data_IF_097261471186
#
_entry.id   IF_097261471186
#
_cell.length_a   1.000
_cell.length_b   1.000
_cell.length_c   1.000
_cell.angle_alpha   90.00
_cell.angle_beta   90.00
_cell.angle_gamma   90.00
#
_symmetry.space_group_name_H-M   'P 1'
#
loop_
_entity.id
_entity.type
_entity.pdbx_description
1 polymer ?
#
# COMPACT_ATOMS: atom_id res chain seq x y z
N UNK A 1 26.52 6.02 -38.72
CA UNK A 1 25.99 5.80 -37.30
C UNK A 1 26.11 7.02 -36.31
N UNK A 2 27.15 7.65 -35.87
CA UNK A 2 27.79 8.64 -35.59
C UNK A 2 26.67 9.71 -35.15
N UNK A 3 26.30 10.44 -36.20
CA UNK A 3 25.46 11.74 -36.58
C UNK A 3 24.32 11.82 -36.01
N UNK A 4 23.61 10.58 -36.27
CA UNK A 4 22.33 10.43 -35.42
C UNK A 4 22.40 10.59 -34.14
N UNK A 5 23.52 9.93 -33.24
CA UNK A 5 23.68 10.02 -31.67
C UNK A 5 23.75 11.56 -31.40
N UNK A 6 24.86 12.13 -32.08
CA UNK A 6 24.97 13.69 -31.80
C UNK A 6 24.07 14.33 -32.40
N UNK A 7 23.14 14.50 -32.81
CA UNK A 7 21.75 15.39 -33.60
C UNK A 7 21.15 14.88 -32.28
N UNK A 8 20.67 13.61 -31.64
CA UNK A 8 19.82 13.20 -30.35
C UNK A 8 20.33 13.86 -29.28
N UNK A 9 21.41 13.78 -28.80
CA UNK A 9 22.16 14.21 -27.85
C UNK A 9 21.63 15.93 -27.42
N UNK A 10 22.08 16.76 -28.68
CA UNK A 10 21.83 17.69 -28.19
C UNK A 10 20.22 18.36 -28.43
N UNK A 11 19.34 17.60 -28.90
CA UNK A 11 18.18 18.00 -29.22
C UNK A 11 17.51 17.65 -27.60
N UNK A 12 18.04 16.60 -26.94
CA UNK A 12 17.60 15.50 -25.77
C UNK A 12 18.06 16.93 -24.60
N UNK A 13 19.38 17.60 -24.54
CA UNK A 13 20.10 18.82 -24.10
C UNK A 13 19.14 20.11 -24.20
N UNK A 14 18.76 20.28 -25.29
CA UNK A 14 17.55 21.58 -25.34
C UNK A 14 16.74 21.30 -24.60
N UNK A 15 15.60 20.37 -24.85
CA UNK A 15 14.31 19.82 -23.98
C UNK A 15 14.91 20.12 -22.57
N UNK A 16 15.73 18.63 -22.11
CA UNK A 16 16.29 19.55 -20.65
C UNK A 16 16.57 20.39 -20.14
N UNK A 17 17.41 21.41 -20.90
CA UNK A 17 17.94 22.61 -20.55
C UNK A 17 16.53 23.41 -20.70
N UNK A 18 15.60 23.39 -21.15
CA UNK A 18 14.48 24.23 -21.12
C UNK A 18 13.29 24.46 -19.61
N UNK A 19 12.86 25.48 -19.62
CA UNK A 19 12.26 26.17 -18.51
C UNK A 19 11.22 25.32 -17.89
N UNK A 20 10.55 24.75 -19.09
CA UNK A 20 9.44 23.89 -19.13
C UNK A 20 9.53 22.64 -18.93
N UNK A 21 10.87 22.01 -18.91
CA UNK A 21 11.00 20.75 -18.45
C UNK A 21 11.46 20.60 -17.09
N UNK A 22 12.18 21.34 -16.73
CA UNK A 22 12.52 21.82 -15.50
C UNK A 22 11.02 22.07 -14.06
N UNK A 23 10.09 22.89 -15.24
CA UNK A 23 9.42 22.96 -14.11
C UNK A 23 8.07 21.68 -13.97
N UNK A 24 7.89 21.16 -15.07
CA UNK A 24 7.40 20.07 -15.16
C UNK A 24 8.02 18.76 -14.42
N UNK A 25 9.54 18.25 -14.20
CA UNK A 25 9.91 17.67 -13.04
C UNK A 25 10.15 18.02 -11.82
N UNK A 26 9.94 19.51 -11.60
CA UNK A 26 9.33 20.03 -9.79
C UNK A 26 8.64 19.21 -9.51
N UNK A 27 7.06 20.02 -10.75
CA UNK A 27 6.29 19.24 -10.44
C UNK A 27 5.26 17.62 -10.00
N UNK A 28 6.12 17.21 -11.16
CA UNK A 28 6.22 15.79 -10.69
C UNK A 28 6.48 15.27 -9.77
N UNK A 29 7.87 15.75 -9.24
CA UNK A 29 8.67 15.09 -8.29
C UNK A 29 7.53 15.11 -6.82
N UNK A 30 6.77 17.01 -6.72
CA UNK A 30 5.79 17.21 -5.68
C UNK A 30 5.08 16.21 -6.00
N UNK A 31 4.45 15.63 -7.06
CA UNK A 31 3.05 15.43 -7.11
C UNK A 31 3.36 13.47 -6.55
N UNK A 32 4.82 13.13 -6.74
CA UNK A 32 5.20 11.72 -6.21
C UNK A 32 5.74 11.73 -5.19
N UNK A 33 6.38 13.02 -4.30
CA UNK A 33 6.31 12.68 -2.92
C UNK A 33 4.79 12.85 -2.25
N UNK A 34 3.51 13.60 -2.68
CA UNK A 34 2.51 13.69 -1.83
C UNK A 34 1.73 12.19 -1.95
N UNK A 35 1.91 11.20 -3.43
CA UNK A 35 1.84 10.17 -3.66
C UNK A 35 2.51 9.16 -2.66
N UNK A 36 4.22 9.26 -2.50
CA UNK A 36 4.03 8.28 -1.83
C UNK A 36 3.64 8.48 -0.14
N UNK A 37 3.96 9.83 0.06
CA UNK A 37 3.41 10.06 1.78
C UNK A 37 2.15 9.37 2.19
N UNK A 38 1.13 9.47 0.74
CA UNK A 38 -0.81 9.37 1.38
C UNK A 38 -0.46 7.76 1.56
N UNK A 39 0.30 7.01 0.58
CA UNK A 39 0.23 5.51 0.69
C UNK A 39 1.04 5.07 1.29
N UNK A 40 2.06 5.86 1.74
CA UNK A 40 2.80 4.69 2.57
C UNK A 40 2.49 4.06 3.67
N UNK A 41 1.65 4.41 4.83
CA UNK A 41 0.80 3.97 5.41
C UNK A 41 0.37 2.41 5.33
N UNK A 42 -0.65 2.26 4.06
CA UNK A 42 -1.11 0.98 3.17
C UNK A 42 -0.28 0.22 2.98
N UNK A 43 1.11 0.70 2.47
CA UNK A 43 1.81 -0.44 2.05
C UNK A 43 2.57 -1.14 2.82
N UNK A 44 2.62 -0.11 4.10
CA UNK A 44 3.26 -0.94 5.29
C UNK A 44 2.53 -1.94 6.13
N UNK A 45 1.26 -1.43 5.95
CA UNK A 45 -0.04 -2.44 6.71
C UNK A 45 -0.05 -4.15 5.47
N UNK A 46 -0.09 -3.64 4.66
CA UNK A 46 -0.02 -4.67 3.56
C UNK A 46 1.21 -5.67 3.52
N UNK A 47 2.60 -5.18 4.01
CA UNK A 47 3.31 -5.51 4.07
C UNK A 47 2.91 -6.37 5.90
N UNK A 48 2.65 -6.04 6.89
CA UNK A 48 2.21 -6.07 8.22
C UNK A 48 1.27 -7.60 7.99
N UNK A 49 0.13 -7.26 7.38
CA UNK A 49 -0.83 -8.16 7.02
C UNK A 49 -0.51 -9.79 6.21
N UNK A 50 0.67 -9.31 5.35
CA UNK A 50 0.99 -10.80 4.70
C UNK A 50 2.26 -11.37 4.69
N UNK A 51 3.05 -10.80 6.15
CA UNK A 51 3.59 -11.01 7.14
C UNK A 51 3.06 -12.54 8.19
N UNK A 52 1.94 -11.40 8.94
CA UNK A 52 0.89 -12.10 9.72
C UNK A 52 0.33 -13.67 8.75
N UNK A 53 -0.61 -13.08 8.17
CA UNK A 53 -0.97 -14.15 6.98
C UNK A 53 -0.21 -15.19 6.94
N UNK A 54 1.37 -15.29 6.58
CA UNK A 54 2.31 -16.30 6.24
C UNK A 54 2.45 -17.09 7.62
N UNK A 55 2.83 -16.28 9.02
CA UNK A 55 2.73 -16.86 10.00
C UNK A 55 1.90 -17.77 10.63
N UNK A 56 0.62 -17.14 10.23
CA UNK A 56 -0.74 -18.06 10.95
C UNK A 56 -1.31 -18.90 9.70
N UNK A 57 -0.50 -18.77 8.76
CA UNK A 57 -1.24 -19.90 7.50
C UNK A 57 -3.02 -19.56 7.65
N UNK A 58 -2.90 -18.18 7.70
CA UNK A 58 -3.93 -17.58 6.78
C UNK A 58 -3.88 -16.90 5.69
N UNK A 59 -4.90 -16.75 4.56
CA UNK A 59 -4.95 -15.94 3.29
C UNK A 59 -5.06 -14.64 3.40
N UNK A 60 -3.88 -13.90 3.33
CA UNK A 60 -4.42 -12.44 3.29
C UNK A 60 -5.53 -11.92 2.11
N UNK A 61 -6.31 -10.97 2.01
CA UNK A 61 -7.57 -10.28 1.68
C UNK A 61 -6.69 -9.10 1.22
N UNK A 62 -7.33 -8.26 1.71
CA UNK A 62 -7.24 -6.40 1.74
C UNK A 62 -6.93 -5.38 3.12
N UNK A 63 -6.41 -4.75 2.53
CA UNK A 63 -5.90 -3.57 3.64
C UNK A 63 -6.88 -2.30 3.05
N UNK A 64 -7.32 -2.12 4.10
CA UNK A 64 -8.07 -0.16 3.44
C UNK A 64 -7.01 0.64 3.52
N UNK A 65 -7.67 2.07 3.00
CA UNK A 65 -6.45 3.31 2.89
C UNK A 65 -6.63 3.65 4.95
N UNK A 66 -6.04 4.16 5.10
CA UNK A 66 -5.96 4.97 6.33
C UNK A 66 -7.07 5.76 6.42
N UNK A 67 -7.81 5.87 7.09
CA UNK A 67 -9.22 7.17 7.17
C UNK A 67 -8.47 8.08 8.30
N UNK A 68 -8.59 9.38 8.40
CA UNK A 68 -8.10 10.48 9.04
C UNK A 68 -8.23 10.35 10.29
N UNK A 69 -8.12 9.14 11.34
CA UNK A 69 -8.14 8.90 12.68
C UNK A 69 -6.87 9.06 12.63
N UNK A 70 -6.66 9.60 14.44
CA UNK A 70 -5.36 9.66 14.91
C UNK A 70 -4.98 8.33 15.70
N UNK A 71 -5.22 6.87 15.13
CA UNK A 71 -4.82 5.22 15.07
C UNK A 71 -3.74 5.27 14.60
N UNK A 72 -2.69 4.18 14.83
CA UNK A 72 -1.50 3.86 14.17
C UNK A 72 -2.37 3.11 13.64
N UNK A 73 -2.79 2.55 13.29
CA UNK A 73 -3.25 1.38 12.36
C UNK A 73 -4.26 1.73 11.43
N UNK A 74 -4.24 0.72 10.68
CA UNK A 74 -5.04 0.42 8.84
C UNK A 74 -5.74 -1.00 9.42
N UNK A 75 -6.86 -0.97 9.21
CA UNK A 75 -7.76 -2.06 8.82
C UNK A 75 -7.55 -3.11 7.68
N UNK A 76 -7.31 -3.86 8.15
CA UNK A 76 -6.87 -4.87 6.77
C UNK A 76 -7.56 -6.51 7.48
N UNK A 77 -7.94 -7.55 6.61
CA UNK A 77 -8.63 -8.78 6.55
C UNK A 77 -8.09 -10.10 6.22
N UNK A 78 -7.74 -11.17 6.99
CA UNK A 78 -7.24 -12.68 6.05
C UNK A 78 -8.34 -13.42 6.64
N UNK A 79 -8.50 -14.27 5.65
CA UNK A 79 -9.05 -15.80 5.97
C UNK A 79 -7.98 -17.02 6.53
N UNK A 80 -8.95 -17.30 7.59
CA UNK A 80 -8.05 -18.36 8.45
C UNK A 80 -8.87 -19.51 8.78
N UNK A 81 -9.40 -20.31 8.35
CA UNK A 81 -10.23 -21.45 8.72
C UNK A 81 -11.01 -21.27 7.64
N UNK A 82 -11.11 -20.74 6.41
CA UNK A 82 -12.57 -20.50 6.18
C UNK A 82 -13.47 -19.05 6.68
N UNK A 83 -13.11 -18.09 7.82
CA UNK A 83 -13.51 -17.35 8.41
C UNK A 83 -12.60 -15.81 8.21
N UNK A 84 -13.07 -14.55 7.64
CA UNK A 84 -12.74 -13.92 7.78
C UNK A 84 -12.25 -13.31 9.01
N UNK A 85 -11.30 -13.19 9.31
CA UNK A 85 -10.54 -12.42 10.17
C UNK A 85 -9.82 -10.91 10.38
N UNK A 86 -10.47 -9.84 10.92
CA UNK A 86 -10.52 -8.52 11.14
C UNK A 86 -9.11 -8.13 11.77
N UNK A 87 -7.66 -7.35 11.15
CA UNK A 87 -6.50 -7.19 11.03
C UNK A 87 -6.81 -5.58 11.69
N UNK A 88 -5.65 -5.39 12.87
CA UNK A 88 -5.14 -3.82 13.06
C UNK A 88 -3.53 -4.15 12.61
N UNK A 89 -3.56 -3.37 11.31
CA UNK A 89 -2.00 -3.47 10.92
C UNK A 89 -1.34 -2.16 11.47
N UNK A 90 -0.06 -2.21 11.98
CA UNK A 90 0.49 -0.96 12.38
C UNK A 90 1.19 0.02 11.15
N UNK A 91 1.19 0.92 10.57
CA UNK A 91 1.03 2.02 10.01
C UNK A 91 2.49 2.75 9.59
N UNK A 92 3.38 2.28 10.58
CA UNK A 92 4.68 2.43 10.80
C UNK A 92 5.77 1.74 10.69
N UNK A 93 7.15 1.95 9.73
CA UNK A 93 8.07 1.21 10.09
C UNK A 93 8.87 0.80 11.08
N UNK A 94 8.02 1.78 11.93
CA UNK A 94 8.54 0.73 13.77
C UNK A 94 7.70 0.35 14.39
N UNK A 95 6.92 -0.40 13.90
CA UNK A 95 5.39 -1.03 14.22
C UNK A 95 4.92 -1.27 13.00
N UNK A 96 5.93 -2.61 12.37
CA UNK A 96 5.65 -3.42 11.73
C UNK A 96 4.81 -4.41 11.90
N UNK A 97 3.75 -5.21 11.79
CA UNK A 97 3.27 -5.91 12.39
C UNK A 97 1.31 -6.00 12.31
N UNK A 98 1.06 -6.96 12.53
CA UNK A 98 -0.85 -6.96 12.36
C UNK A 98 -0.79 -7.82 14.24
N UNK A 99 -2.22 -6.69 14.53
CA UNK A 99 -3.27 -7.95 15.57
C UNK A 99 -4.04 -7.89 14.83
N UNK A 100 -4.79 -9.34 15.71
CA UNK A 100 -6.22 -9.74 14.90
C UNK A 100 -7.11 -8.47 16.07
N UNK A 101 -7.92 -7.62 15.29
CA UNK A 101 -9.03 -6.84 16.19
C UNK A 101 -10.48 -7.56 15.36
N UNK A 102 -11.27 -7.88 16.57
CA UNK A 102 -12.14 -8.10 16.52
C UNK A 102 -13.64 -7.28 16.54
N UNK A 103 -12.70 -6.24 17.28
CA UNK A 103 -13.73 -4.65 18.01
C UNK A 103 -14.91 -5.54 17.84
N UNK A 104 -16.39 -4.47 17.78
CA UNK A 104 -17.45 -5.29 17.80
C UNK A 104 -18.28 -6.04 17.23
N UNK A 105 -17.28 -6.20 16.29
CA UNK A 105 -17.80 -7.67 15.00
C UNK A 105 -17.51 -9.19 16.20
N UNK A 106 -18.53 -9.61 16.56
CA UNK A 106 -18.57 -10.97 16.46
C UNK A 106 -18.04 -12.01 15.97
N UNK A 107 -16.74 -13.05 16.00
CA UNK A 107 -16.81 -13.82 15.49
C UNK A 107 -18.13 -14.53 14.48
N UNK A 108 -17.88 -14.65 13.25
CA UNK A 108 -19.35 -15.05 12.69
C UNK A 108 -19.59 -16.73 12.92
N UNK A 109 -20.39 -16.95 13.67
CA UNK A 109 -20.44 -18.26 14.05
C UNK A 109 -20.48 -19.00 12.49
N UNK A 110 -19.73 -20.22 12.63
CA UNK A 110 -20.24 -21.02 11.02
C UNK A 110 -21.85 -20.98 11.27
N UNK A 111 -22.01 -20.79 9.75
CA UNK A 111 -23.33 -21.00 9.30
C UNK A 111 -23.51 -22.32 8.82
N UNK A 112 -23.38 -23.16 9.60
CA UNK A 112 -24.04 -24.76 9.32
C UNK A 112 -25.24 -24.35 8.43
N UNK A 113 -24.63 -24.93 6.74
CA UNK A 113 -25.23 -24.97 5.50
C UNK A 113 -25.97 -25.97 6.33
N UNK A 114 -27.97 -25.98 6.13
CA UNK A 114 -28.60 -26.85 6.01
C UNK A 114 -28.16 -27.76 4.84
N UNK A 115 -27.93 -28.86 4.80
CA UNK A 115 -27.53 -29.95 3.84
C UNK A 115 -29.57 -29.77 3.45
N UNK A 116 -29.37 -29.65 2.32
CA UNK A 116 -30.46 -30.16 1.24
C UNK A 116 -30.57 -31.24 1.14
#
# INVERSE_FOLDING_TARGET
MVLWADSLKTKLLEIVSSWKFKLGAIASVLVAVVLVVFFWQHSIAVVGMKSWSARSGAQPIECMIKDTNDDSYVSCSAILKEEVIPLECGASIFNIGCRVNYGAAPPVARQSQPKI
#
